data_IF_680596275258
#
_entry.id   IF_680596275258
#
_cell.length_a   1.000
_cell.length_b   1.000
_cell.length_c   1.000
_cell.angle_alpha   90.00
_cell.angle_beta   90.00
_cell.angle_gamma   90.00
#
_symmetry.space_group_name_H-M   'P 1'
#
loop_
_entity.id
_entity.type
_entity.pdbx_description
1 polymer ?
#
# COMPACT_ATOMS: atom_id res chain seq x y z
N UNK A 1 27.10 -17.05 -13.88
CA UNK A 1 26.78 -16.13 -12.36
C UNK A 1 25.71 -15.27 -11.82
N UNK A 2 24.31 -15.51 -11.67
CA UNK A 2 23.68 -14.33 -11.27
C UNK A 2 23.72 -14.00 -9.86
N UNK A 3 24.00 -12.77 -10.18
CA UNK A 3 24.21 -11.86 -8.66
C UNK A 3 22.67 -12.15 -7.98
N UNK A 4 22.17 -13.29 -6.85
CA UNK A 4 21.32 -13.29 -6.06
C UNK A 4 21.07 -11.98 -5.44
N UNK A 5 20.12 -11.53 -6.32
CA UNK A 5 19.04 -9.96 -5.50
C UNK A 5 18.38 -10.21 -4.31
N UNK A 6 18.44 -11.11 -3.69
CA UNK A 6 17.72 -11.43 -2.46
C UNK A 6 18.27 -11.05 -0.74
N UNK A 7 19.84 -10.95 -0.78
CA UNK A 7 20.55 -10.31 0.23
C UNK A 7 19.85 -8.04 0.27
N UNK A 8 19.16 -8.13 1.05
CA UNK A 8 18.80 -6.94 1.45
C UNK A 8 20.62 -6.79 1.93
N UNK A 9 21.24 -5.75 1.62
CA UNK A 9 22.48 -5.44 1.85
C UNK A 9 22.37 -4.67 3.31
N UNK A 10 23.35 -4.11 4.07
CA UNK A 10 23.15 -3.33 5.30
C UNK A 10 22.83 -2.25 4.88
N UNK A 11 22.73 -1.50 4.52
CA UNK A 11 22.72 -0.13 3.86
C UNK A 11 21.35 -0.15 3.78
N UNK A 12 20.64 -1.14 2.97
CA UNK A 12 19.20 -1.52 2.32
C UNK A 12 18.54 -1.64 3.79
N UNK A 13 18.94 -2.50 4.91
CA UNK A 13 17.93 -3.07 6.02
C UNK A 13 18.12 -1.58 6.51
N UNK A 14 18.95 -0.79 6.58
CA UNK A 14 19.05 -0.02 7.44
C UNK A 14 17.76 1.38 7.07
N UNK A 15 18.34 1.46 5.82
CA UNK A 15 16.66 2.03 5.00
C UNK A 15 15.49 1.56 5.00
N UNK A 16 15.32 0.31 5.19
CA UNK A 16 13.81 -0.86 5.36
C UNK A 16 13.73 0.16 6.87
N UNK A 17 14.20 -0.48 7.69
CA UNK A 17 14.33 -0.24 9.15
C UNK A 17 13.55 1.87 9.88
N UNK A 18 14.59 2.19 8.39
CA UNK A 18 14.13 3.61 8.92
C UNK A 18 12.67 3.80 8.08
N UNK A 19 12.14 3.69 7.15
CA UNK A 19 10.93 3.59 6.11
C UNK A 19 9.99 3.24 7.21
N UNK A 20 10.30 1.89 7.56
CA UNK A 20 9.04 1.55 8.92
C UNK A 20 9.07 2.67 10.04
N UNK A 21 10.27 2.73 10.48
CA UNK A 21 9.94 3.94 12.14
C UNK A 21 9.45 4.95 11.48
N UNK A 22 9.65 5.77 10.33
CA UNK A 22 8.70 6.66 9.86
C UNK A 22 7.69 6.44 9.04
N UNK A 23 7.19 5.22 8.44
CA UNK A 23 5.54 5.28 8.41
C UNK A 23 4.84 5.05 9.74
N UNK A 24 5.26 4.08 10.64
CA UNK A 24 5.00 4.10 12.27
C UNK A 24 4.61 5.70 12.86
N UNK A 25 5.61 6.42 12.52
CA UNK A 25 5.66 7.71 13.33
C UNK A 25 4.09 8.69 12.20
N UNK A 26 4.05 8.42 11.10
CA UNK A 26 2.88 8.90 9.93
C UNK A 26 1.64 8.38 10.19
N UNK A 27 1.42 6.99 10.68
CA UNK A 27 0.26 6.49 10.84
C UNK A 27 -0.09 6.80 12.75
N UNK A 28 0.55 6.88 13.58
CA UNK A 28 0.31 7.31 14.86
C UNK A 28 -0.16 8.68 14.98
N UNK A 29 0.59 9.51 14.26
CA UNK A 29 0.18 11.04 14.14
C UNK A 29 -1.43 10.97 13.66
N UNK A 30 -1.36 10.52 12.59
CA UNK A 30 -3.01 10.37 11.67
C UNK A 30 -4.20 9.86 12.54
N UNK A 31 -3.37 8.69 13.22
CA UNK A 31 -4.31 7.43 14.27
C UNK A 31 -4.70 8.64 15.50
N UNK A 32 -3.92 9.43 15.99
CA UNK A 32 -4.15 10.37 17.48
C UNK A 32 -5.00 11.63 16.95
N UNK A 33 -4.51 12.25 15.42
CA UNK A 33 -5.51 13.45 14.82
C UNK A 33 -7.14 12.57 14.81
N UNK A 34 -7.14 11.48 14.05
CA UNK A 34 -8.44 10.28 13.77
C UNK A 34 -9.04 10.25 15.29
N UNK A 35 -8.75 10.00 16.23
CA UNK A 35 -9.21 9.68 17.86
C UNK A 35 -9.50 9.88 18.49
N UNK A 36 -8.05 11.11 18.77
CA UNK A 36 -8.23 11.35 20.39
C UNK A 36 -8.61 13.34 19.33
N UNK A 37 -8.09 13.77 18.71
CA UNK A 37 -8.63 15.10 18.64
C UNK A 37 -9.61 14.86 18.05
N UNK A 38 -10.52 13.89 17.45
CA UNK A 38 -11.73 13.77 16.66
C UNK A 38 -12.28 14.93 16.05
N UNK A 39 -11.55 15.47 15.00
CA UNK A 39 -11.70 16.42 14.32
C UNK A 39 -11.66 16.52 13.00
N UNK A 40 -11.69 14.66 12.38
CA UNK A 40 -12.27 14.05 11.60
C UNK A 40 -13.87 14.20 11.22
N UNK A 41 -14.28 15.09 9.69
CA UNK A 41 -15.50 15.33 9.25
C UNK A 41 -16.34 13.90 9.24
N UNK A 42 -17.29 14.00 9.64
CA UNK A 42 -18.49 12.54 9.97
C UNK A 42 -18.39 11.85 8.30
N UNK A 43 -18.34 12.66 7.12
CA UNK A 43 -18.02 12.01 5.63
C UNK A 43 -16.39 10.99 5.56
N UNK A 44 -15.50 11.08 6.94
CA UNK A 44 -14.27 10.29 6.50
C UNK A 44 -14.23 9.37 7.59
N UNK A 45 -14.99 8.97 8.65
CA UNK A 45 -15.20 7.74 9.05
C UNK A 45 -14.47 7.22 9.37
N UNK A 46 -14.48 6.01 7.80
CA UNK A 46 -13.48 5.53 7.12
C UNK A 46 -12.10 5.44 7.76
N UNK A 47 -11.89 6.27 7.42
CA UNK A 47 -10.49 6.82 8.41
C UNK A 47 -9.81 6.19 9.74
N UNK A 48 -10.88 5.61 10.68
CA UNK A 48 -10.59 4.96 11.28
C UNK A 48 -10.31 4.01 11.48
N UNK A 49 -10.99 2.75 11.02
CA UNK A 49 -10.53 1.46 10.95
C UNK A 49 -9.61 1.61 9.59
N UNK A 50 -8.92 2.21 8.82
CA UNK A 50 -8.12 2.53 7.76
C UNK A 50 -7.14 2.89 8.97
N UNK A 51 -6.63 3.61 9.84
CA UNK A 51 -5.24 3.57 10.63
C UNK A 51 -5.53 2.65 11.43
N UNK A 52 -6.25 2.05 12.34
CA UNK A 52 -6.51 0.65 12.99
C UNK A 52 -5.39 -0.07 11.81
N UNK A 53 -5.75 -0.52 11.12
CA UNK A 53 -5.67 -1.64 9.81
C UNK A 53 -4.11 -1.67 9.88
N UNK A 54 -3.55 -0.11 9.69
CA UNK A 54 -2.23 -0.14 8.97
C UNK A 54 -1.10 -0.03 9.97
N UNK A 55 -1.56 0.65 11.40
CA UNK A 55 -0.81 0.11 12.80
C UNK A 55 -0.18 -1.38 13.11
N UNK A 56 -1.54 -2.16 12.84
CA UNK A 56 -1.20 -3.43 12.82
C UNK A 56 -0.44 -4.19 11.74
N UNK A 57 -0.44 -3.77 10.71
CA UNK A 57 0.02 -3.95 9.53
C UNK A 57 1.77 -3.56 9.84
N UNK A 58 2.04 -2.37 10.53
CA UNK A 58 3.37 -1.76 10.59
C UNK A 58 4.11 -2.08 11.98
N UNK A 59 2.98 -2.93 13.04
CA UNK A 59 3.77 -3.75 13.75
C UNK A 59 4.02 -4.78 13.55
N UNK A 60 3.60 -5.26 12.61
CA UNK A 60 3.57 -6.87 12.20
C UNK A 60 4.80 -6.95 11.50
N UNK A 61 5.31 -5.99 10.42
CA UNK A 61 5.89 -6.02 9.18
C UNK A 61 7.56 -6.30 9.97
N UNK A 62 7.87 -5.30 11.29
CA UNK A 62 9.33 -5.51 11.60
C UNK A 62 9.61 -7.18 11.95
N UNK A 63 8.60 -7.82 12.53
CA UNK A 63 8.78 -9.20 12.64
C UNK A 63 8.83 -10.47 11.54
N UNK A 64 8.18 -9.58 10.15
CA UNK A 64 8.27 -10.43 8.92
C UNK A 64 9.59 -10.10 8.39
N UNK A 65 10.09 -8.85 8.73
CA UNK A 65 11.47 -8.71 8.34
C UNK A 65 12.43 -9.06 9.01
N UNK A 66 13.12 -8.85 10.21
CA UNK A 66 13.36 -9.90 10.79
C UNK A 66 13.59 -11.53 10.37
N UNK A 67 12.47 -12.56 9.82
CA UNK A 67 11.90 -13.35 9.86
C UNK A 67 12.77 -13.62 7.86
N UNK A 68 12.82 -12.57 7.23
CA UNK A 68 13.11 -12.81 5.83
C UNK A 68 14.67 -12.95 5.45
N UNK A 69 14.88 -11.84 6.48
CA UNK A 69 16.58 -11.38 6.32
C UNK A 69 17.91 -12.83 6.71
N UNK A 70 16.83 -13.82 7.43
CA UNK A 70 17.81 -15.00 7.90
C UNK A 70 17.63 -16.24 6.63
N UNK A 71 17.25 -15.74 5.58
CA UNK A 71 17.73 -16.95 4.49
C UNK A 71 18.96 -16.77 3.60
N UNK A 72 19.66 -18.06 3.79
CA UNK A 72 20.95 -17.96 2.92
C UNK A 72 21.02 -18.68 1.79
N UNK A 73 21.87 -18.30 0.81
CA UNK A 73 21.86 -19.24 -0.13
C UNK A 73 22.88 -20.16 -0.66
N UNK A 74 23.19 -20.78 0.20
CA UNK A 74 24.77 -21.61 0.08
C UNK A 74 24.26 -22.89 -0.46
N UNK A 75 23.20 -23.43 -1.30
CA UNK A 75 23.37 -24.56 -1.13
C UNK A 75 22.29 -24.44 -2.57
N UNK A 76 23.23 -25.17 -3.48
CA UNK A 76 22.51 -25.62 -5.00
C UNK A 76 21.11 -26.28 -4.99
N UNK A 77 19.72 -25.57 -5.88
CA UNK A 77 19.08 -26.29 -5.85
C UNK A 77 19.03 -28.07 -5.96
N UNK A 78 18.56 -28.90 -5.06
CA UNK A 78 18.08 -30.64 -5.21
C UNK A 78 17.95 -30.11 -6.59
N UNK A 79 18.26 -31.56 -7.24
CA UNK A 79 17.98 -31.90 -8.55
C UNK A 79 16.30 -31.50 -9.43
N UNK A 80 15.87 -31.48 -8.51
CA UNK A 80 14.38 -31.57 -8.61
C UNK A 80 13.63 -30.28 -9.00
N UNK A 81 14.26 -29.25 -8.08
CA UNK A 81 13.54 -27.67 -8.12
C UNK A 81 14.07 -26.65 -8.53
N UNK A 82 13.80 -26.84 -10.29
CA UNK A 82 14.42 -25.53 -10.97
C UNK A 82 13.61 -23.82 -10.23
N UNK A 83 14.68 -23.27 -9.74
CA UNK A 83 14.60 -21.53 -10.01
C UNK A 83 12.93 -20.88 -8.73
N UNK A 84 12.69 -22.09 -7.96
CA UNK A 84 11.38 -21.29 -6.85
C UNK A 84 12.03 -20.67 -5.58
N UNK A 85 12.45 -19.81 -5.02
CA UNK A 85 12.48 -19.61 -3.75
C UNK A 85 11.79 -19.81 -2.45
N UNK A 86 12.60 -21.37 -2.34
CA UNK A 86 12.12 -21.89 -1.12
C UNK A 86 13.08 -21.29 0.10
N UNK A 87 11.57 -21.51 1.16
CA UNK A 87 12.05 -20.85 2.63
C UNK A 87 12.33 -21.96 3.11
N UNK A 88 13.01 -22.72 2.79
CA UNK A 88 13.88 -23.77 3.07
C UNK A 88 14.66 -23.48 3.38
N UNK A 89 15.32 -22.45 3.26
CA UNK A 89 16.98 -22.17 3.29
C UNK A 89 16.79 -21.06 4.59
N UNK A 90 15.91 -20.79 5.59
CA UNK A 90 16.32 -19.69 6.27
C UNK A 90 16.76 -20.25 7.63
N UNK A 91 17.65 -20.09 8.39
CA UNK A 91 18.65 -20.51 9.66
C UNK A 91 17.53 -20.52 10.44
N UNK A 92 16.30 -20.12 10.44
CA UNK A 92 15.27 -20.37 11.59
C UNK A 92 14.43 -20.36 11.40
N UNK A 93 13.63 -21.94 11.60
CA UNK A 93 12.51 -22.51 11.62
C UNK A 93 11.78 -21.61 11.71
N UNK A 94 11.61 -20.71 13.17
CA UNK A 94 10.70 -20.16 14.23
C UNK A 94 10.48 -19.71 13.50
N UNK A 95 11.45 -18.72 12.24
CA UNK A 95 11.21 -17.28 11.85
C UNK A 95 9.96 -17.08 10.34
N UNK A 96 10.43 -18.46 10.16
CA UNK A 96 9.79 -19.17 8.69
C UNK A 96 8.46 -19.17 9.93
N UNK A 97 8.27 -19.75 10.31
CA UNK A 97 7.01 -19.98 10.82
C UNK A 97 6.12 -18.88 11.17
N UNK A 98 6.72 -18.04 11.97
CA UNK A 98 6.11 -16.77 12.53
C UNK A 98 5.39 -16.02 11.30
N UNK A 99 6.46 -15.84 10.08
CA UNK A 99 6.25 -15.12 8.77
C UNK A 99 4.78 -15.61 8.21
N UNK A 100 5.00 -17.02 7.66
CA UNK A 100 3.12 -17.53 7.40
C UNK A 100 2.17 -17.63 8.08
N UNK A 101 2.48 -17.69 9.63
CA UNK A 101 1.24 -17.27 10.36
C UNK A 101 1.04 -15.93 10.42
N UNK A 102 1.99 -15.14 10.55
CA UNK A 102 1.13 -13.57 10.40
C UNK A 102 0.92 -12.93 8.84
N UNK A 103 1.37 -13.47 7.80
CA UNK A 103 1.07 -13.39 6.39
C UNK A 103 -0.61 -13.27 6.30
N UNK A 104 -1.38 -14.11 6.69
CA UNK A 104 -2.72 -14.22 6.27
C UNK A 104 -3.14 -12.52 7.51
N UNK A 105 -2.54 -12.49 8.38
CA UNK A 105 -2.97 -11.45 9.18
C UNK A 105 -3.12 -10.18 9.13
N UNK A 106 -1.87 -9.71 8.50
CA UNK A 106 -1.46 -8.48 7.44
C UNK A 106 -2.80 -8.51 5.72
N UNK A 107 -2.87 -9.63 5.49
CA UNK A 107 -3.84 -9.82 4.52
C UNK A 107 -5.52 -9.41 4.49
N UNK A 108 -5.53 -9.86 6.21
CA UNK A 108 -6.64 -9.80 6.55
C UNK A 108 -6.95 -8.21 6.74
N UNK A 109 -6.17 -7.60 7.45
CA UNK A 109 -6.46 -6.11 7.06
C UNK A 109 -6.19 -5.13 6.19
N UNK A 110 -5.31 -5.82 5.05
CA UNK A 110 -5.77 -5.24 3.78
C UNK A 110 -6.99 -5.03 3.56
N UNK A 111 -7.89 -6.25 3.84
CA UNK A 111 -9.39 -6.38 3.16
C UNK A 111 -9.94 -4.81 3.66
N UNK A 112 -9.71 -4.52 4.47
CA UNK A 112 -10.51 -2.90 5.68
C UNK A 112 -9.67 -2.15 4.46
N UNK A 113 -8.25 -1.68 4.83
CA UNK A 113 -7.47 -0.39 4.26
C UNK A 113 -7.88 -0.42 2.79
N UNK A 114 -7.26 -1.20 2.10
CA UNK A 114 -7.27 -0.98 0.65
C UNK A 114 -8.50 -0.59 -0.53
N UNK A 115 -10.04 -0.91 0.19
CA UNK A 115 -10.82 -0.80 -0.67
C UNK A 115 -11.28 0.24 -0.02
N UNK A 116 -11.37 0.54 0.76
CA UNK A 116 -11.66 2.09 1.86
C UNK A 116 -11.04 3.18 1.46
N UNK A 117 -9.79 3.06 1.04
CA UNK A 117 -8.73 4.09 0.50
C UNK A 117 -9.07 4.09 -0.74
N UNK A 118 -9.52 3.45 -1.96
CA UNK A 118 -9.73 3.50 -2.96
C UNK A 118 -11.43 4.34 -2.82
N UNK A 119 -12.35 3.93 -2.85
CA UNK A 119 -13.48 4.61 -2.29
C UNK A 119 -13.26 6.14 -2.13
N UNK A 120 -12.72 6.41 -1.10
CA UNK A 120 -11.81 7.91 -0.44
C UNK A 120 -11.96 8.31 -1.29
N UNK A 121 -10.65 8.04 -2.20
CA UNK A 121 -10.13 8.72 -3.64
C UNK A 121 -11.11 8.90 -4.52
N UNK A 122 -11.85 7.76 -4.62
CA UNK A 122 -13.04 7.87 -5.66
C UNK A 122 -14.08 9.61 -5.41
N UNK A 123 -14.35 9.55 -3.83
CA UNK A 123 -15.40 10.28 -3.17
C UNK A 123 -14.59 11.65 -3.66
N UNK A 124 -13.56 11.87 -3.24
CA UNK A 124 -12.76 13.62 -3.38
C UNK A 124 -12.75 13.44 -4.71
N UNK A 125 -12.80 12.73 -5.55
CA UNK A 125 -12.55 12.79 -6.99
C UNK A 125 -13.80 13.48 -7.35
N UNK A 126 -14.84 12.75 -7.20
CA UNK A 126 -16.44 12.85 -7.96
C UNK A 126 -16.74 13.96 -6.81
N UNK A 127 -16.23 14.66 -5.67
CA UNK A 127 -16.56 15.71 -5.49
C UNK A 127 -16.28 17.18 -5.95
N UNK A 128 -15.07 17.28 -7.18
CA UNK A 128 -14.28 18.36 -7.43
C UNK A 128 -14.69 18.33 -9.18
N UNK A 129 -14.58 16.69 -9.87
CA UNK A 129 -14.52 16.80 -11.53
C UNK A 129 -16.16 16.17 -11.34
N UNK A 130 -17.08 16.94 -12.12
CA UNK A 130 -18.48 16.24 -12.27
C UNK A 130 -18.45 14.83 -13.07
N UNK A 131 -17.40 14.90 -14.29
CA UNK A 131 -17.87 13.60 -14.75
C UNK A 131 -17.74 12.10 -14.06
N UNK A 132 -17.12 12.15 -13.03
CA UNK A 132 -17.00 11.32 -12.04
C UNK A 132 -18.67 10.80 -11.58
N UNK A 133 -19.27 11.94 -11.20
CA UNK A 133 -20.82 11.99 -10.83
C UNK A 133 -21.41 11.16 -11.77
N UNK A 134 -21.07 10.51 -12.65
CA UNK A 134 -22.08 10.11 -14.24
C UNK A 134 -21.87 8.69 -13.53
N UNK A 135 -23.22 8.04 -13.90
CA UNK A 135 -23.65 6.75 -13.61
C UNK A 135 -23.00 5.78 -14.25
N UNK A 136 -22.25 6.12 -15.34
CA UNK A 136 -21.50 5.22 -15.88
C UNK A 136 -19.73 4.76 -14.85
N UNK A 137 -19.36 6.54 -14.79
CA UNK A 137 -18.25 6.51 -13.41
C UNK A 137 -18.52 5.78 -12.31
N UNK A 138 -19.92 5.92 -11.68
CA UNK A 138 -19.92 5.62 -10.34
C UNK A 138 -20.26 3.74 -10.93
N UNK A 139 -20.85 3.47 -11.83
CA UNK A 139 -20.62 1.20 -11.76
C UNK A 139 -19.47 1.19 -12.25
N UNK A 140 -18.73 1.93 -13.23
CA UNK A 140 -17.18 1.32 -13.24
C UNK A 140 -16.32 1.82 -11.79
N UNK A 141 -16.63 2.66 -11.09
CA UNK A 141 -16.28 2.86 -9.48
C UNK A 141 -16.47 1.17 -9.03
N UNK A 142 -17.95 1.53 -8.68
CA UNK A 142 -18.38 0.11 -8.37
C UNK A 142 -17.54 -1.36 -8.34
N UNK A 143 -17.43 -1.49 -10.00
CA UNK A 143 -17.18 -2.50 -10.49
C UNK A 143 -15.22 -2.85 -9.82
N UNK A 144 -14.37 -1.80 -10.02
CA UNK A 144 -13.28 -1.75 -9.39
C UNK A 144 -13.28 -2.03 -7.69
N UNK A 145 -13.86 -1.43 -7.60
CA UNK A 145 -14.20 -1.82 -5.71
C UNK A 145 -14.80 -3.62 -5.72
N UNK A 146 -15.67 -3.21 -6.35
CA UNK A 146 -15.92 -5.29 -6.03
C UNK A 146 -14.50 -6.22 -6.75
N UNK A 147 -14.21 -5.97 -7.71
CA UNK A 147 -12.75 -6.67 -8.03
C UNK A 147 -11.91 -6.70 -7.16
N UNK A 148 -11.70 -5.44 -6.36
CA UNK A 148 -10.61 -4.92 -5.68
C UNK A 148 -11.09 -5.69 -4.17
N UNK A 149 -12.00 -6.38 -3.66
CA UNK A 149 -12.62 -7.15 -2.69
C UNK A 149 -12.09 -8.77 -2.80
N UNK A 150 -12.50 -9.11 -4.28
CA UNK A 150 -12.10 -10.36 -5.07
C UNK A 150 -11.13 -10.72 -4.86
N UNK A 151 -10.56 -9.51 -5.34
CA UNK A 151 -8.30 -10.19 -5.57
C UNK A 151 -8.22 -10.18 -4.02
N UNK A 152 -8.52 -9.58 -2.79
CA UNK A 152 -8.01 -9.23 -1.57
C UNK A 152 -8.26 -10.68 -0.87
N UNK A 153 -10.00 -11.33 -1.13
CA UNK A 153 -10.50 -12.23 -0.26
C UNK A 153 -9.67 -13.78 -1.31
N UNK A 154 -9.19 -13.48 -2.12
CA UNK A 154 -8.65 -14.74 -3.07
C UNK A 154 -7.41 -14.48 -2.34
N UNK A 155 -6.14 -14.07 -2.41
CA UNK A 155 -5.09 -13.75 -1.63
C UNK A 155 -5.04 -14.09 -0.31
N UNK A 156 -6.11 -13.79 0.52
CA UNK A 156 -6.24 -13.69 2.13
C UNK A 156 -6.46 -15.34 2.09
N UNK A 157 -7.42 -16.05 1.36
CA UNK A 157 -7.12 -17.75 1.39
C UNK A 157 -6.35 -18.43 0.99
N UNK A 158 -5.63 -17.86 -0.42
CA UNK A 158 -4.47 -18.23 -1.07
C UNK A 158 -2.84 -18.12 0.70
N UNK A 159 -3.01 -17.46 0.97
CA UNK A 159 -2.13 -17.36 1.90
C UNK A 159 -2.14 -18.09 3.20
N UNK A 160 -3.59 -18.42 3.54
CA UNK A 160 -4.07 -19.22 4.46
C UNK A 160 -2.97 -20.93 4.02
N UNK A 161 -3.41 -20.96 2.57
CA UNK A 161 -3.37 -21.71 1.60
C UNK A 161 -1.74 -22.33 1.80
N UNK A 162 -1.15 -21.23 1.44
CA UNK A 162 0.67 -21.36 1.17
C UNK A 162 1.06 -21.76 2.72
N UNK A 163 0.33 -21.33 3.57
CA UNK A 163 0.79 -21.24 4.67
C UNK A 163 1.08 -22.51 5.49
N UNK A 164 0.06 -23.41 5.33
CA UNK A 164 -0.51 -24.92 6.13
C UNK A 164 -0.32 -25.36 4.77
N UNK A 165 -0.13 -25.79 3.71
CA UNK A 165 0.22 -26.63 2.55
C UNK A 165 1.76 -26.68 2.04
N UNK A 166 1.55 -25.30 1.89
CA UNK A 166 3.41 -25.20 1.03
C UNK A 166 4.13 -24.66 1.83
N UNK A 167 4.09 -23.90 3.13
CA UNK A 167 5.59 -23.62 3.74
C UNK A 167 6.26 -23.45 3.16
N UNK A 168 6.16 -21.82 2.30
CA UNK A 168 7.17 -21.63 1.40
C UNK A 168 7.87 -22.50 0.19
N UNK A 169 7.61 -23.69 0.07
CA UNK A 169 8.38 -24.18 -0.43
C UNK A 169 7.43 -24.85 -2.09
N UNK A 170 7.49 -24.33 -2.75
CA UNK A 170 7.06 -24.11 -4.05
C UNK A 170 6.99 -25.51 -5.21
N UNK A 171 7.62 -26.13 -5.13
CA UNK A 171 7.76 -27.83 -5.49
C UNK A 171 6.78 -28.59 -5.68
N UNK A 172 5.54 -27.94 -5.35
CA UNK A 172 4.58 -29.27 -5.78
C UNK A 172 3.79 -28.26 -6.63
N UNK A 173 3.15 -28.83 -8.09
CA UNK A 173 2.01 -28.33 -8.61
C UNK A 173 1.44 -27.33 -7.99
N UNK A 174 0.42 -27.67 -6.84
CA UNK A 174 -0.08 -27.34 -6.11
C UNK A 174 0.26 -25.60 -5.43
N UNK A 175 1.61 -25.76 -5.47
CA UNK A 175 2.60 -24.74 -4.70
C UNK A 175 2.84 -23.63 -6.33
N UNK A 176 3.31 -24.63 -7.20
CA UNK A 176 3.35 -23.78 -8.35
C UNK A 176 2.21 -22.43 -8.68
N UNK A 177 0.80 -23.55 -8.55
CA UNK A 177 -0.54 -22.66 -8.99
C UNK A 177 -0.58 -21.76 -8.24
N UNK A 178 -0.10 -21.31 -6.85
CA UNK A 178 0.19 -20.36 -6.01
C UNK A 178 0.81 -19.36 -6.32
N UNK A 179 1.96 -19.39 -6.89
CA UNK A 179 3.25 -18.83 -7.52
C UNK A 179 2.59 -17.97 -8.44
N UNK A 180 1.58 -18.34 -9.82
CA UNK A 180 0.66 -17.99 -10.96
C UNK A 180 -0.35 -17.03 -10.53
N UNK A 181 -0.95 -17.24 -8.83
CA UNK A 181 -2.08 -16.33 -8.64
C UNK A 181 -1.16 -14.88 -8.51
N UNK A 182 0.13 -15.18 -7.77
CA UNK A 182 0.60 -13.89 -7.10
C UNK A 182 1.52 -13.29 -8.19
N UNK A 183 1.40 -14.04 -9.02
CA UNK A 183 1.97 -13.20 -10.35
C UNK A 183 1.00 -12.12 -10.87
N UNK A 184 -0.12 -13.07 -11.13
CA UNK A 184 -1.28 -12.25 -12.07
C UNK A 184 -1.74 -11.00 -10.69
N UNK A 185 -1.89 -10.89 -9.56
CA UNK A 185 -2.11 -10.25 -8.53
C UNK A 185 -1.18 -9.26 -9.28
N UNK A 186 0.08 -9.13 -8.74
CA UNK A 186 0.62 -7.98 -9.08
C UNK A 186 0.79 -7.32 -10.43
N UNK A 187 0.30 -7.74 -11.84
CA UNK A 187 -0.60 -7.02 -12.74
C UNK A 187 -1.94 -6.41 -12.41
N UNK A 188 -2.71 -6.98 -11.65
CA UNK A 188 -4.23 -6.35 -11.44
C UNK A 188 -3.91 -5.28 -10.40
N UNK A 189 -2.96 -5.12 -9.26
CA UNK A 189 -2.82 -4.15 -8.53
C UNK A 189 -2.25 -3.08 -9.23
N UNK A 190 -1.43 -2.80 -10.18
CA UNK A 190 -1.21 -1.88 -11.02
C UNK A 190 -2.13 -1.29 -11.70
N UNK A 191 -3.37 -1.67 -12.24
CA UNK A 191 -4.90 -1.29 -12.53
C UNK A 191 -5.56 -0.44 -11.41
N UNK A 192 -5.59 -1.14 -9.77
CA UNK A 192 -6.00 -0.14 -9.56
C UNK A 192 -5.36 1.00 -8.46
N UNK A 193 -3.98 1.21 -8.62
CA UNK A 193 -2.90 1.79 -7.92
C UNK A 193 -2.99 3.21 -9.26
N UNK A 194 -2.85 2.75 -10.60
CA UNK A 194 -3.31 3.69 -11.73
C UNK A 194 -4.58 4.82 -11.32
N UNK A 195 -5.88 3.83 -10.83
CA UNK A 195 -6.96 4.53 -10.69
C UNK A 195 -7.12 5.59 -9.03
N UNK A 196 -6.45 4.77 -8.79
CA UNK A 196 -5.96 5.64 -7.50
C UNK A 196 -5.24 6.94 -8.02
N UNK A 197 -4.34 6.82 -8.22
CA UNK A 197 -3.21 7.96 -8.55
C UNK A 197 -4.01 9.23 -9.69
N UNK A 198 -4.80 8.92 -10.50
CA UNK A 198 -5.64 9.63 -11.56
C UNK A 198 -6.86 10.36 -10.63
N UNK A 199 -7.86 9.31 -9.73
CA UNK A 199 -8.54 10.10 -8.72
C UNK A 199 -7.73 11.13 -7.86
N UNK A 200 -6.60 11.00 -7.32
CA UNK A 200 -5.53 11.99 -6.41
C UNK A 200 -5.54 13.20 -7.19
N UNK A 201 -4.34 12.89 -8.06
CA UNK A 201 -4.17 14.14 -9.15
C UNK A 201 -5.37 14.94 -9.61
N UNK A 202 -6.01 14.36 -10.31
CA UNK A 202 -7.15 14.96 -10.31
C UNK A 202 -8.21 16.32 -9.25
N UNK A 203 -7.83 15.69 -8.43
CA UNK A 203 -8.42 16.23 -6.58
C UNK A 203 -7.63 17.16 -6.48
N UNK A 204 -6.30 16.84 -6.72
CA UNK A 204 -5.24 17.64 -5.89
C UNK A 204 -5.35 19.45 -7.23
N UNK A 205 -5.50 18.41 -8.02
CA UNK A 205 -4.76 19.76 -9.23
C UNK A 205 -6.22 20.57 -9.09
N UNK A 206 -7.75 20.37 -8.85
CA UNK A 206 -8.83 21.07 -8.82
C UNK A 206 -8.69 21.88 -7.27
N UNK A 207 -8.35 21.40 -6.05
CA UNK A 207 -8.14 21.88 -5.46
C UNK A 207 -7.22 23.15 -4.89
N UNK A 208 -5.79 22.97 -5.47
CA UNK A 208 -5.05 24.03 -5.80
C UNK A 208 -5.33 24.87 -6.73
N UNK A 209 -5.86 24.67 -8.04
CA UNK A 209 -6.57 25.45 -9.24
C UNK A 209 -7.47 26.55 -8.32
N UNK A 210 -8.37 26.01 -7.70
CA UNK A 210 -9.47 26.91 -6.75
C UNK A 210 -8.72 27.77 -5.67
N UNK A 211 -7.74 27.29 -5.22
CA UNK A 211 -7.00 27.98 -4.42
C UNK A 211 -6.18 29.21 -4.62
N UNK A 212 -5.68 28.81 -5.69
CA UNK A 212 -4.42 29.97 -6.42
C UNK A 212 -5.79 31.13 -6.31
N UNK A 213 -6.94 31.10 -6.76
CA UNK A 213 -8.08 32.29 -7.28
C UNK A 213 -8.96 32.83 -5.65
N UNK A 214 -8.31 32.48 -4.51
CA UNK A 214 -8.75 32.77 -3.15
C UNK A 214 -7.51 33.23 -2.72
N UNK A 215 -7.36 34.64 -2.74
CA UNK A 215 -6.57 35.77 -1.74
C UNK A 215 -4.94 36.13 -1.82
N UNK A 216 -4.89 36.80 -1.02
CA UNK A 216 -4.07 37.55 -0.68
C UNK A 216 -3.00 37.48 0.93
N UNK A 217 -3.52 36.46 1.39
CA UNK A 217 -3.23 36.34 2.79
C UNK A 217 -1.90 35.20 2.78
N UNK A 218 -1.15 36.05 3.74
CA UNK A 218 0.68 35.07 3.81
C UNK A 218 0.40 33.59 4.38
N UNK A 219 -0.50 34.20 5.43
CA UNK A 219 -0.24 32.26 6.34
C UNK A 219 -1.08 31.70 5.71
N UNK A 220 -2.73 31.80 5.38
CA UNK A 220 -3.35 31.05 4.05
C UNK A 220 -2.34 30.28 3.22
N UNK A 221 -1.34 31.35 2.57
CA UNK A 221 -0.46 30.38 1.22
C UNK A 221 0.40 29.78 1.88
N UNK A 222 1.08 29.95 3.08
CA UNK A 222 2.10 29.30 3.42
C UNK A 222 1.94 28.04 3.79
N UNK A 223 0.69 27.88 4.34
CA UNK A 223 -0.09 26.55 4.65
C UNK A 223 -0.66 25.60 3.26
N UNK A 224 -0.94 26.34 2.04
CA UNK A 224 -1.50 25.47 1.29
C UNK A 224 0.11 25.09 0.64
N UNK A 225 1.51 26.08 0.54
CA UNK A 225 2.40 25.57 -0.28
C UNK A 225 2.56 24.58 0.50
N UNK A 226 2.39 24.21 1.87
CA UNK A 226 3.10 23.41 2.15
C UNK A 226 2.19 21.68 1.89
N UNK A 227 0.77 22.06 2.19
CA UNK A 227 -0.59 21.12 1.58
C UNK A 227 0.20 20.67 -0.03
N UNK A 228 0.35 21.25 -0.54
CA UNK A 228 0.76 21.03 -1.98
C UNK A 228 2.04 20.48 -2.08
N UNK A 229 3.05 20.53 -1.17
CA UNK A 229 4.24 20.00 -1.45
C UNK A 229 3.88 18.50 -1.23
N UNK A 230 3.47 18.06 0.25
CA UNK A 230 3.29 17.10 0.39
C UNK A 230 2.76 16.39 -0.36
N UNK A 231 1.59 16.68 -0.83
CA UNK A 231 0.37 15.82 -1.81
C UNK A 231 1.43 15.83 -3.39
N UNK A 232 2.35 16.31 -3.64
CA UNK A 232 3.05 16.42 -4.47
C UNK A 232 4.37 15.28 -4.67
N UNK A 233 4.64 15.28 -3.55
CA UNK A 233 5.52 13.93 -2.51
C UNK A 233 4.78 12.75 -2.49
N UNK A 234 3.67 13.24 -2.43
CA UNK A 234 2.47 11.55 -2.02
C UNK A 234 2.49 10.97 -3.38
N UNK A 235 2.19 11.99 -4.64
CA UNK A 235 2.34 11.55 -5.86
C UNK A 235 3.21 10.75 -6.93
N UNK A 236 4.29 11.78 -6.42
CA UNK A 236 5.75 10.94 -7.01
C UNK A 236 5.86 9.49 -6.19
N UNK A 237 6.19 9.08 -5.06
CA UNK A 237 5.62 8.40 -4.60
C UNK A 237 5.08 7.20 -4.97
N UNK A 238 3.60 7.47 -5.09
CA UNK A 238 2.53 6.25 -5.53
C UNK A 238 3.43 5.91 -6.82
N UNK A 239 3.45 7.07 -7.93
CA UNK A 239 3.93 6.99 -9.32
C UNK A 239 5.30 5.83 -9.58
N UNK A 240 6.01 6.26 -8.51
CA UNK A 240 7.74 5.95 -8.75
C UNK A 240 7.77 4.11 -8.10
N UNK A 241 6.65 3.66 -7.04
CA UNK A 241 6.08 2.90 -6.54
C UNK A 241 5.21 1.83 -7.99
N UNK A 242 4.54 2.49 -8.88
CA UNK A 242 4.18 1.89 -9.86
C UNK A 242 4.79 1.27 -10.78
N UNK A 243 5.74 2.57 -11.31
CA UNK A 243 6.61 2.34 -12.21
C UNK A 243 7.62 0.91 -11.76
N UNK A 244 7.87 0.81 -10.64
CA UNK A 244 8.53 -0.20 -10.04
C UNK A 244 7.94 -1.39 -9.97
N UNK A 245 6.99 -1.75 -9.82
CA UNK A 245 6.29 -2.73 -9.55
C UNK A 245 5.91 -3.10 -11.88
N UNK A 246 5.85 -2.33 -12.00
CA UNK A 246 5.88 -2.11 -14.04
C UNK A 246 7.01 -2.70 -14.23
N UNK A 247 8.19 -2.56 -13.80
CA UNK A 247 9.41 -2.37 -14.54
C UNK A 247 9.56 -4.64 -14.03
N UNK A 248 8.92 -4.98 -12.81
CA UNK A 248 9.43 -6.31 -12.33
C UNK A 248 8.64 -7.25 -12.95
N UNK A 249 6.85 -6.60 -13.28
CA UNK A 249 6.27 -7.35 -13.75
C UNK A 249 7.12 -8.06 -15.31
N UNK A 250 7.55 -6.81 -15.72
CA UNK A 250 8.15 -7.32 -17.28
C UNK A 250 9.70 -7.65 -16.99
N UNK A 251 10.11 -8.11 -15.76
CA UNK A 251 10.84 -9.13 -15.55
C UNK A 251 12.17 -8.54 -15.17
N UNK A 252 11.76 -7.16 -14.87
CA UNK A 252 13.50 -6.20 -14.10
C UNK A 252 13.42 -7.45 -12.55
N UNK A 253 14.96 -7.80 -11.96
CA UNK A 253 15.41 -8.32 -10.70
C UNK A 253 15.51 -6.54 -9.99
N UNK A 254 13.93 -6.42 -9.57
CA UNK A 254 14.82 -5.52 -8.62
C UNK A 254 14.31 -5.74 -7.08
N UNK A 255 14.84 -4.72 -6.17
CA UNK A 255 14.79 -5.35 -4.70
C UNK A 255 13.49 -5.27 -4.40
N UNK A 256 13.28 -5.92 -3.30
CA UNK A 256 12.28 -6.10 -2.43
C UNK A 256 10.94 -4.85 -1.94
N UNK A 257 10.24 -4.52 -2.75
CA UNK A 257 9.42 -3.15 -2.42
C UNK A 257 8.40 -2.72 -1.55
N UNK A 258 8.31 -3.41 -0.44
CA UNK A 258 6.78 -3.81 0.62
C UNK A 258 7.24 -2.32 1.48
N UNK A 259 8.89 -2.36 1.74
CA UNK A 259 8.70 -1.28 2.90
C UNK A 259 8.71 0.21 2.01
N UNK A 260 8.99 0.06 0.93
CA UNK A 260 8.20 1.61 -0.16
C UNK A 260 6.83 1.67 0.20
N UNK A 261 5.97 0.56 -0.09
CA UNK A 261 4.90 0.72 -0.16
C UNK A 261 4.17 0.62 1.19
N UNK A 262 4.12 0.05 2.40
CA UNK A 262 3.90 0.97 3.62
C UNK A 262 4.42 1.95 3.64
N UNK A 263 5.64 2.46 3.97
CA UNK A 263 5.74 4.20 3.49
C UNK A 263 4.49 4.57 3.21
N UNK A 264 4.91 4.76 1.87
CA UNK A 264 4.02 5.23 0.55
C UNK A 264 2.59 5.62 1.02
N UNK A 265 1.80 4.00 1.61
CA UNK A 265 0.44 3.96 2.14
C UNK A 265 0.19 4.44 3.62
N UNK A 266 1.05 4.72 4.43
CA UNK A 266 0.83 5.69 5.40
C UNK A 266 1.44 6.66 5.21
N UNK A 267 1.96 7.35 4.86
CA UNK A 267 2.11 8.89 3.65
C UNK A 267 1.03 9.72 3.74
N UNK A 268 0.33 8.75 2.18
CA UNK A 268 -0.47 9.39 1.71
C UNK A 268 -1.68 9.10 2.65
N UNK A 269 -2.06 8.35 3.90
CA UNK A 269 -3.08 8.45 5.06
C UNK A 269 -2.73 9.80 6.05
N UNK A 270 -1.59 10.02 6.15
CA UNK A 270 -0.88 10.92 6.82
C UNK A 270 -0.76 12.28 6.22
N UNK A 271 -1.40 12.15 5.30
CA UNK A 271 -1.77 13.13 3.72
C UNK A 271 -3.03 13.26 3.87
N UNK A 272 -3.92 12.54 4.04
CA UNK A 272 -5.49 12.52 3.52
C UNK A 272 -5.88 13.29 5.39
N UNK A 273 -5.20 12.76 6.63
CA UNK A 273 -5.68 12.92 7.72
C UNK A 273 -5.26 14.37 8.17
N UNK A 274 -4.42 14.93 7.68
CA UNK A 274 -3.57 16.01 8.13
C UNK A 274 -4.53 17.04 7.19
N UNK A 275 -4.84 17.22 6.14
CA UNK A 275 -5.66 17.84 5.23
C UNK A 275 -7.19 17.81 5.08
N UNK A 276 -7.70 16.74 5.71
CA UNK A 276 -9.11 16.67 5.73
C UNK A 276 -10.25 18.09 6.62
N UNK A 277 -9.48 18.84 7.31
CA UNK A 277 -10.09 19.59 8.06
C UNK A 277 -10.23 21.10 7.35
N UNK A 278 -9.75 20.98 6.27
CA UNK A 278 -9.29 22.43 5.44
C UNK A 278 -10.07 22.54 3.76
N UNK A 279 -10.78 21.15 3.40
CA UNK A 279 -11.88 21.20 2.70
C UNK A 279 -13.26 21.19 2.89
N UNK A 280 -13.81 21.74 4.00
CA UNK A 280 -15.23 21.36 4.22
C UNK A 280 -15.66 22.83 3.75
N UNK A 281 -15.07 24.05 4.05
CA UNK A 281 -15.77 25.25 3.25
C UNK A 281 -15.27 25.32 1.94
N UNK A 282 -14.73 24.61 1.35
CA UNK A 282 -14.72 24.46 -0.10
C UNK A 282 -15.79 23.73 -0.65
N UNK A 283 -16.34 23.10 -0.07
CA UNK A 283 -17.64 22.07 -0.98
C UNK A 283 -18.68 22.19 -0.03
N UNK A 284 -18.60 22.95 0.94
CA UNK A 284 -19.82 23.99 1.43
C UNK A 284 -20.74 24.81 0.67
N UNK A 285 -20.42 25.60 0.01
CA UNK A 285 -21.60 26.40 -1.58
C UNK A 285 -21.74 24.95 -2.35
N UNK A 286 -22.17 23.65 -2.16
CA UNK A 286 -23.32 22.86 -3.29
C UNK A 286 -23.56 21.87 -2.54
#
# INVERSE_FOLDING_TARGET
>A
MGKDTTYISDPENIFATWLIAVAFALTLDSFTRALIERNISKGYWLLIPINISILINEFINPFLTSASSFCSSNSLPGPNCTNVVSYVKCQSPTNVKIYLWLFPIIQFFYLTSKPFLLHLAYVRCAAVFRPFRNIGFLWFHRFLLTLRFIELITIFIISIFDSLVCSGSYCTPACEAILLIYKIRESIVIVFRLYYIVCEALFYKKLFYEIRKIRNDTDTLRTLYHQSTLFTIDILQLTAICIFRTARVAGAELPTYTYAELFSTSFTIFVMTKFVDRIPSLLDDY
#
